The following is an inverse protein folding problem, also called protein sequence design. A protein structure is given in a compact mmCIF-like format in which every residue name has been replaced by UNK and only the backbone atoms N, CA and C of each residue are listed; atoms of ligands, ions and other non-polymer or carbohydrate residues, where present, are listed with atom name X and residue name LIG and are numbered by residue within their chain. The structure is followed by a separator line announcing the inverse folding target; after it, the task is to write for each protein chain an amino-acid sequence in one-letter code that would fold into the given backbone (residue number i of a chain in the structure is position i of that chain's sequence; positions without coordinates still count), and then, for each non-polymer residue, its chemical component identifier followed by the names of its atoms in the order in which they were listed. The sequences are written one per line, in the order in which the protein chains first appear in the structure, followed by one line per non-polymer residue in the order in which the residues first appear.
data_IF_259874078613
#
_entry.id   IF_259874078613
#
_cell.length_a   1.000
_cell.length_b   1.000
_cell.length_c   1.000
_cell.angle_alpha   90.00
_cell.angle_beta   90.00
_cell.angle_gamma   90.00
#
_symmetry.space_group_name_H-M   'P 1'
#
loop_
_entity.id
_entity.type
_entity.pdbx_description
1 polymer ?
#
# COMPACT_ATOMS: atom_id res chain seq x y z
N UNK A 1 25.52 8.89 -38.22
CA UNK A 1 23.97 7.99 -37.82
C UNK A 1 24.63 7.88 -36.30
N UNK A 2 24.20 8.41 -35.32
CA UNK A 2 24.24 8.70 -33.65
C UNK A 2 22.98 8.01 -33.59
N UNK A 3 22.80 7.27 -33.50
CA UNK A 3 21.16 6.63 -32.70
C UNK A 3 20.95 6.64 -31.52
N UNK A 4 22.06 7.12 -30.40
CA UNK A 4 21.89 7.16 -29.19
C UNK A 4 21.75 8.84 -28.67
N UNK A 5 21.24 9.62 -28.96
CA UNK A 5 21.20 10.79 -28.21
C UNK A 5 21.17 11.00 -27.01
N UNK A 6 21.68 11.62 -26.07
CA UNK A 6 21.12 11.75 -24.57
C UNK A 6 19.93 11.78 -24.36
N UNK A 7 19.01 12.44 -24.45
CA UNK A 7 17.83 11.46 -24.53
C UNK A 7 17.27 10.50 -24.16
N UNK A 8 17.32 9.82 -25.69
CA UNK A 8 17.08 8.16 -25.65
C UNK A 8 17.90 7.40 -24.52
N UNK A 9 19.01 7.99 -23.97
CA UNK A 9 19.59 7.38 -22.84
C UNK A 9 18.80 7.70 -22.08
N UNK A 10 18.43 8.67 -21.71
CA UNK A 10 17.63 9.11 -20.42
C UNK A 10 16.62 8.25 -20.40
N UNK A 11 15.79 7.86 -21.77
CA UNK A 11 14.28 7.11 -21.83
C UNK A 11 15.02 6.01 -21.35
N UNK A 12 15.73 5.19 -21.56
CA UNK A 12 16.37 4.01 -22.01
C UNK A 12 16.65 3.52 -20.07
N UNK A 13 17.35 4.81 -19.24
CA UNK A 13 17.69 4.40 -18.39
C UNK A 13 16.10 4.07 -17.12
N UNK A 14 15.37 5.52 -17.83
CA UNK A 14 14.26 5.69 -17.00
C UNK A 14 13.49 4.10 -16.95
N UNK A 15 12.83 3.60 -18.15
CA UNK A 15 12.49 2.18 -18.80
C UNK A 15 13.21 1.08 -17.16
N UNK A 16 14.66 0.91 -17.70
CA UNK A 16 15.33 0.01 -16.77
C UNK A 16 15.07 0.35 -15.62
N UNK A 17 15.15 1.45 -15.29
CA UNK A 17 14.71 1.89 -13.73
C UNK A 17 13.19 1.11 -13.10
N UNK A 18 12.35 1.74 -13.95
CA UNK A 18 10.78 1.23 -13.87
C UNK A 18 10.89 -1.02 -13.72
N UNK A 19 11.11 -1.35 -14.68
CA UNK A 19 11.43 -2.42 -14.81
C UNK A 19 11.90 -3.16 -13.56
N UNK A 20 13.13 -2.34 -13.19
CA UNK A 20 13.79 -2.90 -11.92
C UNK A 20 13.48 -2.89 -10.67
N UNK A 21 12.48 -2.00 -10.63
CA UNK A 21 11.71 -1.79 -9.42
C UNK A 21 10.38 -2.24 -9.25
N UNK A 22 9.73 -2.34 -10.56
CA UNK A 22 8.39 -3.41 -10.45
C UNK A 22 9.03 -4.73 -10.13
N UNK A 23 10.27 -5.33 -10.67
CA UNK A 23 10.23 -6.91 -10.57
C UNK A 23 10.60 -6.59 -9.23
N UNK A 24 11.56 -6.15 -8.24
CA UNK A 24 11.63 -6.33 -6.77
C UNK A 24 10.15 -5.55 -5.99
N UNK A 25 9.83 -4.90 -6.62
CA UNK A 25 8.53 -5.03 -5.58
C UNK A 25 7.35 -6.80 -5.78
N UNK A 26 7.20 -6.93 -6.74
CA UNK A 26 6.52 -8.25 -6.89
C UNK A 26 7.11 -9.36 -6.09
N UNK A 27 8.96 -9.57 -6.36
CA UNK A 27 9.36 -10.52 -5.83
C UNK A 27 9.15 -9.84 -4.28
N UNK A 28 9.49 -9.13 -3.50
CA UNK A 28 8.93 -8.65 -2.32
C UNK A 28 7.66 -8.84 -2.16
N UNK A 29 6.91 -8.91 -2.49
CA UNK A 29 5.39 -9.10 -2.43
C UNK A 29 5.05 -10.43 -2.22
N UNK A 30 5.90 -10.93 -2.96
CA UNK A 30 5.73 -13.05 -2.90
C UNK A 30 6.64 -13.19 -1.69
N UNK A 31 7.73 -12.73 -1.35
CA UNK A 31 8.78 -12.81 -0.01
C UNK A 31 7.81 -12.88 0.95
N UNK A 32 6.98 -11.69 1.13
CA UNK A 32 5.98 -11.44 2.31
C UNK A 32 5.34 -12.55 2.83
N UNK A 33 4.56 -13.42 1.73
CA UNK A 33 4.10 -14.45 2.14
C UNK A 33 5.05 -15.74 2.98
N UNK A 34 5.72 -15.53 2.73
CA UNK A 34 6.76 -16.45 3.52
C UNK A 34 6.99 -15.84 4.45
N UNK A 35 7.28 -14.89 4.28
CA UNK A 35 7.97 -13.92 5.68
C UNK A 35 6.95 -14.09 6.92
N UNK A 36 5.37 -13.74 6.43
CA UNK A 36 4.57 -13.52 7.28
C UNK A 36 4.50 -15.09 8.07
N UNK A 37 4.34 -16.48 7.24
CA UNK A 37 4.20 -17.33 8.00
C UNK A 37 5.26 -17.52 8.31
N UNK A 38 6.33 -17.17 8.88
CA UNK A 38 7.13 -17.46 9.54
C UNK A 38 7.48 -16.39 10.38
N UNK A 39 7.56 -15.29 10.83
CA UNK A 39 7.23 -14.54 11.46
C UNK A 39 5.58 -15.38 12.77
N UNK A 40 4.78 -15.56 12.14
CA UNK A 40 3.15 -15.61 12.52
C UNK A 40 4.07 -16.88 13.70
N UNK A 41 4.34 -17.79 12.76
CA UNK A 41 5.06 -19.43 13.48
C UNK A 41 6.19 -18.95 14.96
N UNK A 42 7.26 -18.05 14.47
CA UNK A 42 7.59 -17.62 15.75
C UNK A 42 6.67 -17.17 16.86
N UNK A 43 5.77 -16.30 16.74
CA UNK A 43 5.18 -15.53 17.78
C UNK A 43 4.02 -16.45 17.77
N UNK A 44 3.81 -17.63 17.72
CA UNK A 44 2.96 -18.75 18.14
C UNK A 44 3.60 -19.86 18.55
N UNK A 45 5.23 -20.07 18.81
CA UNK A 45 5.55 -20.82 19.20
C UNK A 45 5.69 -22.27 18.65
N UNK A 46 5.99 -21.88 17.23
CA UNK A 46 5.56 -22.98 16.12
C UNK A 46 6.37 -22.57 15.02
N UNK A 47 7.15 -23.77 14.37
CA UNK A 47 7.82 -23.48 13.04
C UNK A 47 6.73 -23.29 11.70
N UNK A 48 7.39 -22.32 11.10
CA UNK A 48 6.88 -21.93 9.84
C UNK A 48 7.21 -22.44 8.40
N UNK A 49 7.15 -22.52 7.36
CA UNK A 49 7.95 -23.12 6.06
C UNK A 49 9.38 -23.62 6.60
N UNK A 50 9.81 -24.80 7.07
CA UNK A 50 11.49 -24.68 6.90
C UNK A 50 11.27 -26.44 5.95
N UNK A 51 10.96 -26.97 4.99
CA UNK A 51 11.07 -28.31 4.56
C UNK A 51 11.81 -28.24 3.02
N UNK A 52 11.28 -27.07 2.48
CA UNK A 52 11.38 -27.00 0.46
C UNK A 52 12.60 -26.27 0.62
N UNK A 53 13.60 -26.62 0.51
CA UNK A 53 14.94 -26.44 0.56
C UNK A 53 15.62 -25.94 1.60
N UNK A 54 16.83 -25.10 1.58
CA UNK A 54 17.60 -24.31 3.01
C UNK A 54 16.51 -24.06 3.34
N UNK A 55 16.23 -24.23 4.87
CA UNK A 55 15.06 -23.27 5.80
C UNK A 55 13.65 -22.84 4.99
N UNK A 56 13.26 -23.54 4.48
CA UNK A 56 11.94 -23.45 3.45
C UNK A 56 12.22 -22.22 2.72
N UNK A 57 12.92 -21.56 1.62
CA UNK A 57 12.84 -20.70 1.08
C UNK A 57 12.36 -20.73 -0.22
N UNK A 58 12.53 -22.06 -1.14
CA UNK A 58 11.92 -22.50 -2.18
C UNK A 58 10.31 -22.99 -2.13
N UNK A 59 10.15 -22.59 -0.43
CA UNK A 59 8.32 -22.45 -0.35
C UNK A 59 8.08 -21.66 -1.36
N UNK A 60 8.14 -20.45 -1.41
CA UNK A 60 7.51 -19.16 -2.44
C UNK A 60 7.73 -20.02 -3.71
N UNK A 61 8.76 -20.57 -4.25
CA UNK A 61 8.52 -21.29 -5.54
C UNK A 61 7.48 -21.91 -5.90
N UNK A 62 7.48 -22.96 -5.17
CA UNK A 62 6.81 -23.96 -4.95
C UNK A 62 5.15 -23.58 -5.15
N UNK A 63 4.47 -22.63 -4.08
CA UNK A 63 3.51 -21.65 -4.30
C UNK A 63 3.64 -21.25 -5.48
N UNK A 64 4.37 -20.36 -5.69
CA UNK A 64 3.89 -20.14 -7.29
C UNK A 64 3.99 -20.87 -8.62
N UNK A 65 5.05 -22.34 -8.64
CA UNK A 65 4.82 -22.73 -9.70
C UNK A 65 3.04 -23.87 -9.62
N UNK A 66 2.71 -24.19 -8.46
CA UNK A 66 1.01 -24.64 -7.88
C UNK A 66 0.49 -23.48 -8.76
N UNK A 67 0.24 -22.39 -8.39
CA UNK A 67 -0.74 -21.24 -9.29
C UNK A 67 -0.89 -21.52 -10.57
N UNK A 68 0.42 -21.88 -11.35
CA UNK A 68 0.84 -21.67 -12.93
C UNK A 68 0.40 -23.09 -13.19
N UNK A 69 0.56 -23.63 -12.31
CA UNK A 69 -0.10 -25.41 -13.09
C UNK A 69 -1.32 -25.57 -12.70
N UNK A 70 -2.59 -25.08 -12.23
CA UNK A 70 -3.48 -25.52 -11.60
C UNK A 70 -4.49 -24.73 -12.50
N UNK A 71 -5.67 -25.52 -13.07
CA UNK A 71 -6.44 -25.34 -13.99
C UNK A 71 -6.91 -23.81 -13.75
N UNK A 72 -7.47 -22.80 -14.66
CA UNK A 72 -7.62 -21.19 -14.77
C UNK A 72 -9.24 -21.56 -15.17
N UNK A 73 -9.90 -21.85 -14.35
CA UNK A 73 -11.22 -22.23 -14.33
C UNK A 73 -12.16 -20.47 -14.09
N UNK A 74 -13.09 -20.28 -15.12
CA UNK A 74 -13.90 -19.77 -15.41
C UNK A 74 -15.17 -19.77 -15.30
N UNK A 75 -15.89 -19.52 -14.31
CA UNK A 75 -17.22 -19.77 -14.11
C UNK A 75 -18.37 -19.64 -15.68
N UNK A 76 -19.16 -20.42 -16.46
CA UNK A 76 -20.17 -20.25 -17.38
C UNK A 76 -20.73 -19.19 -17.29
N UNK A 77 -21.28 -18.75 -15.88
CA UNK A 77 -21.88 -17.64 -15.87
C UNK A 77 -21.56 -16.35 -15.44
N UNK A 78 -20.45 -16.63 -15.30
CA UNK A 78 -19.03 -15.11 -15.34
C UNK A 78 -19.11 -14.75 -16.84
N UNK A 79 -19.15 -13.16 -16.47
CA UNK A 79 -18.84 -12.23 -17.57
C UNK A 79 -17.26 -12.53 -17.99
N UNK A 80 -17.14 -13.02 -18.78
CA UNK A 80 -15.17 -13.62 -19.22
C UNK A 80 -14.18 -12.26 -19.24
N UNK A 81 -15.15 -11.38 -19.96
CA UNK A 81 -13.71 -10.47 -20.10
C UNK A 81 -13.57 -9.34 -18.56
N UNK A 82 -14.56 -8.89 -18.27
CA UNK A 82 -14.65 -8.03 -16.31
C UNK A 82 -13.81 -9.37 -15.91
N UNK A 83 -14.18 -10.32 -15.51
CA UNK A 83 -14.00 -11.84 -15.04
C UNK A 83 -11.93 -11.34 -15.02
N UNK A 84 -11.32 -11.47 -16.09
CA UNK A 84 -10.10 -11.59 -16.37
C UNK A 84 -9.45 -9.96 -16.07
N UNK A 85 -9.94 -8.88 -16.48
CA UNK A 85 -9.27 -7.98 -16.69
C UNK A 85 -9.22 -7.66 -15.12
N UNK A 86 -10.43 -7.76 -14.07
CA UNK A 86 -10.45 -7.42 -12.85
C UNK A 86 -9.05 -7.91 -12.27
N UNK A 87 -8.17 -8.66 -11.60
CA UNK A 87 -7.56 -8.78 -11.21
C UNK A 87 -6.02 -8.26 -11.88
N UNK A 88 -6.00 -7.65 -12.86
CA UNK A 88 -4.80 -7.53 -13.96
C UNK A 88 -5.40 -5.60 -13.49
N UNK A 89 -6.33 -5.51 -13.21
CA UNK A 89 -6.13 -3.64 -13.12
C UNK A 89 -6.05 -3.74 -11.38
N UNK A 90 -6.55 -4.60 -10.46
CA UNK A 90 -5.71 -4.49 -8.85
C UNK A 90 -4.45 -4.54 -8.89
N UNK A 91 -3.47 -5.27 -9.63
CA UNK A 91 -2.23 -5.53 -9.35
C UNK A 91 -1.80 -4.81 -10.68
N UNK A 92 -2.10 -3.85 -11.38
CA UNK A 92 -1.21 -2.80 -12.11
C UNK A 92 -1.32 -1.45 -11.61
N UNK A 93 -2.73 -1.29 -10.79
CA UNK A 93 -2.81 -0.13 -10.15
C UNK A 93 -1.68 0.34 -9.06
N UNK A 94 -1.77 -1.04 -8.38
CA UNK A 94 -0.15 -0.85 -7.11
C UNK A 94 1.13 -1.00 -7.26
N UNK A 95 1.22 -1.70 -8.74
CA UNK A 95 2.61 -1.75 -9.29
C UNK A 95 2.91 0.13 -9.76
N UNK A 96 1.96 0.56 -10.00
CA UNK A 96 2.13 1.68 -11.11
C UNK A 96 1.99 2.73 -9.99
N UNK A 97 1.76 2.76 -8.97
CA UNK A 97 1.41 3.66 -7.32
C UNK A 97 3.19 3.31 -7.02
N UNK A 98 3.66 2.43 -7.49
CA UNK A 98 5.56 2.67 -7.06
C UNK A 98 6.26 3.70 -7.68
N UNK A 99 5.98 3.86 -8.51
CA UNK A 99 6.42 5.18 -9.69
C UNK A 99 6.88 6.34 -9.40
N UNK A 100 5.61 6.43 -8.04
CA UNK A 100 6.34 8.23 -7.18
C UNK A 100 7.18 7.90 -6.06
N UNK A 101 7.16 6.89 -5.54
CA UNK A 101 8.29 6.97 -4.58
C UNK A 101 9.39 6.83 -4.57
N UNK A 102 9.76 7.57 -4.03
CA UNK A 102 11.21 7.99 -3.81
C UNK A 102 12.43 7.08 -3.09
N UNK A 103 12.98 5.77 -3.52
CA UNK A 103 13.63 5.13 -2.71
C UNK A 103 14.89 6.00 -2.13
N UNK A 104 15.52 6.86 -2.75
CA UNK A 104 16.56 7.26 -2.73
C UNK A 104 16.80 8.79 -2.97
N UNK A 105 17.38 9.61 -3.41
CA UNK A 105 18.01 10.84 -3.67
C UNK A 105 17.91 11.07 -5.33
N UNK A 106 18.72 9.69 -5.89
CA UNK A 106 18.60 9.83 -7.18
C UNK A 106 17.64 8.11 -7.40
N UNK A 107 17.78 7.78 -7.35
CA UNK A 107 16.31 6.53 -7.37
C UNK A 107 15.23 6.87 -7.10
N UNK A 108 14.22 6.82 -7.93
CA UNK A 108 12.85 6.96 -8.12
C UNK A 108 12.44 6.73 -10.02
N UNK A 109 11.08 6.24 -9.81
CA UNK A 109 10.60 6.29 -11.41
C UNK A 109 10.35 7.38 -11.92
N UNK A 110 9.44 8.08 -11.40
CA UNK A 110 8.90 9.36 -11.27
C UNK A 110 9.01 10.20 -10.13
N UNK A 111 9.30 11.99 -10.67
CA UNK A 111 8.68 12.52 -9.95
C UNK A 111 8.02 13.75 -10.03
N UNK A 112 6.79 13.71 -9.72
CA UNK A 112 5.99 13.98 -10.18
C UNK A 112 5.42 15.51 -9.07
N UNK A 113 5.23 16.34 -9.70
CA UNK A 113 4.47 17.62 -9.03
C UNK A 113 3.30 17.59 -8.46
N UNK A 114 2.94 16.28 -8.30
CA UNK A 114 0.91 15.99 -7.86
C UNK A 114 1.14 14.50 -7.33
N UNK A 115 2.81 14.21 -6.58
CA UNK A 115 2.47 12.60 -6.76
C UNK A 115 1.65 12.16 -5.65
N UNK A 116 1.58 13.00 -4.67
CA UNK A 116 0.01 12.18 -3.67
C UNK A 116 -1.00 12.21 -4.06
N UNK A 117 -1.43 12.92 -4.92
CA UNK A 117 -2.78 13.17 -5.95
C UNK A 117 -2.41 11.78 -6.80
N UNK A 118 -1.98 11.43 -7.55
CA UNK A 118 -1.41 10.43 -8.58
C UNK A 118 -2.01 8.84 -7.38
N UNK A 119 -0.93 9.00 -6.34
CA UNK A 119 -1.10 7.77 -5.49
C UNK A 119 -2.52 7.86 -5.09
N UNK A 120 -3.35 8.85 -5.28
CA UNK A 120 -5.11 8.70 -4.88
C UNK A 120 -5.60 8.29 -6.00
N UNK A 121 -5.15 8.39 -6.95
CA UNK A 121 -6.07 8.40 -8.19
C UNK A 121 -5.92 6.32 -8.76
N UNK A 122 -4.59 6.24 -8.48
CA UNK A 122 -4.05 4.94 -8.46
C UNK A 122 -5.05 4.28 -7.42
N UNK A 123 -5.37 4.42 -5.82
CA UNK A 123 -5.88 3.65 -4.87
C UNK A 123 -7.22 3.68 -5.12
N UNK A 124 -8.33 4.49 -5.81
CA UNK A 124 -9.37 4.77 -6.34
C UNK A 124 -9.71 3.71 -7.85
N UNK A 125 -8.27 3.48 -8.44
CA UNK A 125 -8.72 2.40 -9.21
C UNK A 125 -8.67 1.18 -9.05
N UNK A 126 -7.75 0.95 -8.01
CA UNK A 126 -7.99 -0.56 -6.95
C UNK A 126 -9.64 -0.84 -6.45
N UNK A 127 -10.28 0.20 -6.43
CA UNK A 127 -11.90 -0.17 -5.82
C UNK A 127 -12.74 -0.36 -6.70
N UNK A 128 -12.28 0.33 -8.16
CA UNK A 128 -13.11 -0.53 -9.33
C UNK A 128 -12.82 -2.23 -9.66
N UNK A 129 -11.33 -2.17 -9.75
CA UNK A 129 -11.13 -4.11 -9.62
C UNK A 129 -11.48 -5.00 -9.05
N UNK A 130 -12.04 -4.47 -7.66
CA UNK A 130 -12.36 -5.30 -6.91
C UNK A 130 -14.15 -5.32 -7.03
N UNK A 131 -14.70 -4.18 -7.66
CA UNK A 131 -16.13 -4.18 -7.65
C UNK A 131 -16.15 -5.19 -9.04
N UNK A 132 -15.62 -4.70 -9.91
CA UNK A 132 -15.81 -5.89 -11.20
C UNK A 132 -15.32 -7.07 -10.80
N UNK A 133 -14.70 -7.73 -9.70
CA UNK A 133 -14.52 -9.17 -9.29
C UNK A 133 -15.85 -9.78 -9.12
N UNK A 134 -16.43 -8.98 -8.16
CA UNK A 134 -17.53 -9.34 -7.60
C UNK A 134 -18.40 -9.22 -8.73
N UNK A 135 -19.08 -8.25 -9.07
CA UNK A 135 -20.15 -8.28 -10.45
C UNK A 135 -19.70 -9.20 -11.26
N UNK A 136 -19.02 -9.33 -12.06
CA UNK A 136 -18.43 -10.13 -12.99
C UNK A 136 -18.47 -11.76 -12.47
N UNK A 137 -18.40 -12.28 -11.10
CA UNK A 137 -18.40 -13.32 -10.53
C UNK A 137 -20.28 -14.05 -10.46
N UNK A 138 -21.06 -12.77 -11.16
CA UNK A 138 -22.60 -13.55 -11.22
C UNK A 138 -22.98 -14.48 -9.98
N UNK A 139 -22.28 -13.89 -8.34
CA UNK A 139 -22.53 -14.52 -7.43
C UNK A 139 -22.76 -13.71 -6.56
N UNK A 140 -23.72 -13.93 -5.79
CA UNK A 140 -24.46 -13.12 -4.42
C UNK A 140 -23.70 -13.01 -3.38
N UNK A 141 -22.99 -13.56 -2.98
CA UNK A 141 -21.26 -13.40 -2.17
C UNK A 141 -20.69 -12.67 -2.49
N UNK A 142 -20.09 -13.03 -3.83
CA UNK A 142 -19.21 -11.99 -4.40
C UNK A 142 -19.69 -11.08 -4.61
N UNK A 143 -20.67 -10.43 -4.87
CA UNK A 143 -21.42 -9.38 -5.00
C UNK A 143 -21.33 -8.56 -3.33
N UNK A 144 -21.56 -8.97 -2.77
CA UNK A 144 -21.81 -8.71 -1.38
C UNK A 144 -20.51 -8.34 -1.13
N UNK A 145 -19.29 -9.00 -0.80
CA UNK A 145 -18.29 -8.95 -0.76
C UNK A 145 -17.10 -8.01 -1.21
N UNK A 146 -17.58 -7.69 -2.99
CA UNK A 146 -17.41 -6.49 -3.36
C UNK A 146 -17.86 -5.29 -2.96
N UNK A 147 -18.72 -4.98 -2.56
CA UNK A 147 -19.85 -3.88 -1.98
C UNK A 147 -19.14 -3.61 -0.74
N UNK A 148 -19.29 -4.90 0.38
CA UNK A 148 -18.51 -4.46 1.52
C UNK A 148 -17.12 -3.70 1.27
N UNK A 149 -15.86 -4.46 0.62
CA UNK A 149 -15.08 -4.21 0.41
C UNK A 149 -15.04 -2.75 -0.41
N UNK A 150 -15.52 -2.22 -1.45
CA UNK A 150 -15.58 -0.52 -2.02
C UNK A 150 -16.18 0.03 -1.00
N UNK A 151 -17.07 0.47 0.16
CA UNK A 151 -17.71 0.76 0.55
C UNK A 151 -16.60 0.89 2.10
N UNK A 152 -15.84 -0.35 2.40
CA UNK A 152 -14.70 0.07 3.04
C UNK A 152 -13.35 0.97 2.91
N UNK A 153 -13.46 0.76 1.69
CA UNK A 153 -11.79 1.10 1.21
C UNK A 153 -12.22 2.56 0.64
N UNK A 154 -13.30 2.89 -0.33
CA UNK A 154 -13.47 4.43 -0.28
C UNK A 154 -14.00 5.22 1.26
N UNK A 155 -14.38 4.79 2.25
CA UNK A 155 -14.73 5.68 3.77
C UNK A 155 -12.90 5.62 4.12
N UNK A 156 -12.09 4.77 4.02
CA UNK A 156 -10.98 5.47 4.75
C UNK A 156 -9.84 5.96 3.95
N UNK A 157 -10.36 5.72 2.53
CA UNK A 157 -9.40 6.88 1.77
C UNK A 157 -9.96 7.72 1.94
N UNK A 158 -10.85 9.00 2.61
CA UNK A 158 -11.15 10.03 2.34
C UNK A 158 -10.73 10.35 3.57
N UNK A 159 -10.54 10.13 4.96
CA UNK A 159 -10.24 10.49 6.43
C UNK A 159 -8.04 10.62 5.84
N UNK A 160 -7.60 9.23 5.25
CA UNK A 160 -6.01 9.18 4.93
C UNK A 160 -5.79 10.44 3.92
N UNK A 161 -6.66 10.69 2.84
CA UNK A 161 -6.21 11.75 2.32
C UNK A 161 -6.44 13.37 2.83
N UNK A 162 -7.22 13.08 4.06
CA UNK A 162 -7.47 14.14 4.97
C UNK A 162 -5.71 14.24 5.98
N UNK A 163 -5.71 13.25 6.40
CA UNK A 163 -4.39 13.08 7.20
C UNK A 163 -3.42 13.49 6.63
N UNK A 164 -3.23 12.99 5.09
CA UNK A 164 -1.78 13.74 4.36
C UNK A 164 -2.07 15.39 4.50
N UNK A 165 -3.50 16.01 4.24
CA UNK A 165 -3.21 17.08 4.11
C UNK A 165 -2.68 17.81 4.76
N UNK A 166 -2.44 17.63 5.94
CA UNK A 166 -2.06 18.45 7.21
C UNK A 166 -0.16 18.31 7.12
N UNK A 167 0.13 17.43 6.12
CA UNK A 167 1.58 17.21 5.71
C UNK A 167 1.68 18.20 4.59
N UNK A 168 0.93 18.20 3.50
CA UNK A 168 1.09 19.32 2.43
C UNK A 168 0.52 20.98 2.51
N UNK A 169 0.06 20.73 3.53
CA UNK A 169 0.04 22.42 4.24
C UNK A 169 1.19 23.23 4.88
N UNK A 170 2.00 22.28 5.56
CA UNK A 170 3.76 22.44 6.14
C UNK A 170 4.47 22.27 4.86
N UNK A 171 4.36 21.57 3.68
CA UNK A 171 5.37 21.62 3.21
C UNK A 171 4.95 23.10 2.17
N UNK A 172 4.07 22.95 1.41
CA UNK A 172 3.29 23.72 0.23
C UNK A 172 2.90 23.14 -0.84
N UNK A 173 3.72 21.63 -0.89
CA UNK A 173 4.11 20.81 -2.15
C UNK A 173 3.31 19.14 -2.44
N UNK A 174 2.85 18.63 -3.19
CA UNK A 174 2.37 17.31 -3.41
C UNK A 174 3.68 16.58 -3.95
N UNK A 175 4.94 17.23 -4.16
CA UNK A 175 6.37 16.55 -4.19
C UNK A 175 5.91 15.58 -3.83
N UNK A 176 6.69 14.01 -3.76
CA UNK A 176 7.19 13.25 -2.31
C UNK A 176 8.50 13.52 -2.08
N UNK A 177 9.69 14.21 -2.86
CA UNK A 177 11.02 14.60 -2.78
C UNK A 177 11.08 15.55 -2.02
N UNK A 178 10.02 16.70 -2.30
CA UNK A 178 10.13 17.43 -1.70
C UNK A 178 9.73 17.90 0.32
N UNK A 179 8.59 16.48 0.42
CA UNK A 179 8.28 16.68 2.03
C UNK A 179 9.53 15.38 2.49
N UNK A 180 9.96 14.87 1.89
CA UNK A 180 11.37 14.37 2.25
C UNK A 180 12.29 14.94 2.69
N UNK A 181 12.45 16.16 1.91
CA UNK A 181 14.10 17.20 1.87
C UNK A 181 13.07 18.16 2.66
N UNK A 182 12.25 18.38 2.68
CA UNK A 182 11.60 19.19 4.25
C UNK A 182 11.74 18.50 5.55
N UNK A 183 11.49 17.40 5.31
CA UNK A 183 11.51 16.38 6.62
C UNK A 183 13.05 16.72 7.58
N UNK A 184 14.18 16.19 6.19
CA UNK A 184 15.65 16.51 6.64
C UNK A 184 16.12 17.77 6.93
N UNK A 185 15.94 19.03 7.02
CA UNK A 185 15.46 20.33 7.59
C UNK A 185 15.29 20.50 8.81
N UNK A 186 14.29 19.94 8.95
CA UNK A 186 13.28 20.17 10.20
C UNK A 186 13.00 18.96 10.84
N UNK A 187 11.86 18.39 11.88
CA UNK A 187 11.68 17.77 12.21
C UNK A 187 11.18 16.19 11.39
N UNK A 188 10.66 15.65 11.66
CA UNK A 188 10.04 14.17 11.08
C UNK A 188 8.79 14.32 11.35
N UNK A 189 7.87 14.29 10.80
CA UNK A 189 6.70 14.68 10.95
C UNK A 189 5.48 13.50 12.22
N UNK A 190 5.93 12.45 11.77
CA UNK A 190 5.51 11.60 13.30
C UNK A 190 5.39 12.45 14.85
N UNK A 191 6.56 13.69 14.62
CA UNK A 191 6.30 14.43 16.07
C UNK A 191 5.13 15.62 15.56
N UNK A 192 5.30 16.28 14.81
CA UNK A 192 4.01 17.58 14.35
C UNK A 192 2.99 16.43 14.17
N UNK A 193 2.48 15.64 13.39
CA UNK A 193 1.39 15.13 12.95
C UNK A 193 1.18 13.82 13.08
N UNK A 194 1.45 13.57 14.58
CA UNK A 194 1.12 12.24 15.42
C UNK A 194 -0.09 11.55 14.82
N UNK A 195 -1.40 12.18 15.26
CA UNK A 195 -2.54 12.30 15.12
C UNK A 195 -2.93 11.80 13.38
N UNK A 196 -2.01 12.66 12.54
CA UNK A 196 -2.29 12.01 10.93
C UNK A 196 -1.63 10.88 10.57
N UNK A 197 -0.30 10.40 11.56
CA UNK A 197 0.38 9.42 11.34
C UNK A 197 -0.29 8.37 11.85
N UNK A 198 -1.49 8.46 13.27
CA UNK A 198 -1.95 7.30 13.37
C UNK A 198 -2.90 7.18 12.66
N UNK A 199 -3.59 8.38 11.86
CA UNK A 199 -5.47 7.49 11.19
C UNK A 199 -4.78 6.89 9.65
N UNK A 200 -3.48 7.33 9.39
CA UNK A 200 -3.22 7.08 7.93
C UNK A 200 -2.31 5.33 8.10
N UNK A 201 -1.96 5.46 9.21
CA UNK A 201 -1.35 3.84 9.52
C UNK A 201 -3.08 2.97 9.86
N UNK A 202 -4.14 3.12 10.00
CA UNK A 202 -5.36 2.66 10.29
C UNK A 202 -5.92 2.60 9.02
N UNK A 203 -5.64 3.57 8.69
CA UNK A 203 -6.45 3.55 7.04
C UNK A 203 -5.63 2.63 6.24
N UNK A 204 -4.33 2.75 5.98
CA UNK A 204 -3.68 1.86 5.43
C UNK A 204 -3.58 0.65 5.58
N UNK A 205 -3.54 0.09 6.72
CA UNK A 205 -4.43 -1.66 6.92
C UNK A 205 -5.87 -1.80 6.34
N UNK A 206 -6.54 -0.88 6.70
CA UNK A 206 -7.96 -0.59 5.98
C UNK A 206 -8.13 -1.23 4.26
N UNK A 207 -7.10 -0.38 3.52
CA UNK A 207 -7.32 0.29 2.27
C UNK A 207 -6.66 -0.96 2.15
N UNK A 208 -5.89 -2.32 2.03
CA UNK A 208 -4.90 -3.33 1.66
C UNK A 208 -5.25 -4.50 2.74
N UNK A 209 -6.87 -4.52 3.06
CA UNK A 209 -8.13 -5.46 3.35
C UNK A 209 -7.19 -6.70 4.47
N UNK A 210 -6.79 -6.18 4.87
CA UNK A 210 -5.42 -6.81 6.02
C UNK A 210 -6.26 -6.71 7.47
N UNK A 211 -6.54 -7.87 8.14
CA UNK A 211 -7.08 -8.02 9.58
C UNK A 211 -5.93 -7.14 10.46
N UNK A 212 -6.46 -6.29 11.22
CA UNK A 212 -8.47 -6.74 11.68
C UNK A 212 -9.63 -6.09 10.41
N UNK A 213 -9.09 -5.19 9.68
CA UNK A 213 -10.11 -4.78 8.56
C UNK A 213 -9.75 -5.74 7.52
N UNK A 214 -10.24 -7.35 7.11
CA UNK A 214 -10.21 -8.05 6.57
C UNK A 214 -12.40 -8.79 6.33
N UNK A 215 -12.64 -7.60 6.07
CA UNK A 215 -14.05 -7.96 6.31
C UNK A 215 -14.28 -8.48 4.73
N UNK A 216 -14.24 -8.25 3.84
CA UNK A 216 -14.29 -8.49 2.79
C UNK A 216 -14.43 -9.96 2.40
N UNK A 217 -13.17 -10.03 2.99
CA UNK A 217 -12.55 -11.69 2.30
C UNK A 217 -13.19 -13.21 3.46
N UNK A 218 -14.16 -11.93 4.43
CA UNK A 218 -14.26 -13.10 5.83
C UNK A 218 -14.78 -14.57 5.24
N UNK A 219 -14.03 -15.27 5.57
CA UNK A 219 -14.56 -17.17 5.05
C UNK A 219 -15.73 -17.31 5.48
N UNK A 220 -15.95 -16.74 7.45
CA UNK A 220 -16.80 -17.18 8.34
C UNK A 220 -18.56 -16.61 8.05
N UNK A 221 -17.95 -15.14 7.23
CA UNK A 221 -19.49 -14.29 6.64
C UNK A 221 -19.84 -14.72 5.28
N UNK A 222 -18.75 -14.50 4.12
CA UNK A 222 -18.86 -14.51 3.06
C UNK A 222 -18.32 -15.24 2.15
N UNK A 223 -18.13 -16.47 2.90
CA UNK A 223 -17.32 -17.94 2.06
C UNK A 223 -16.08 -17.06 1.12
N UNK A 224 -14.75 -16.48 1.71
CA UNK A 224 -13.83 -15.72 1.02
C UNK A 224 -14.56 -14.27 0.08
N UNK A 225 -15.82 -14.08 -0.19
CA UNK A 225 -16.23 -12.72 -0.69
C UNK A 225 -15.97 -12.93 -1.97
N UNK A 226 -15.49 -11.51 -2.93
CA UNK A 226 -14.87 -11.27 -4.29
C UNK A 226 -14.48 -12.27 -4.43
N UNK A 227 -13.70 -12.59 -3.70
CA UNK A 227 -12.66 -14.10 -4.45
C UNK A 227 -12.78 -15.75 -4.62
N UNK A 228 -13.85 -15.59 -4.45
CA UNK A 228 -15.09 -16.84 -4.11
C UNK A 228 -14.96 -17.90 -5.45
N UNK A 229 -14.90 -17.11 -6.63
CA UNK A 229 -14.59 -17.62 -8.13
C UNK A 229 -14.06 -17.74 -8.72
N UNK A 230 -12.37 -17.24 -8.16
CA UNK A 230 -11.43 -16.98 -8.40
C UNK A 230 -10.62 -18.00 -8.03
N UNK A 231 -9.94 -19.03 -9.18
CA UNK A 231 -8.73 -19.83 -8.35
C UNK A 231 -7.34 -19.83 -9.54
N UNK A 232 -6.35 -20.04 -9.39
CA UNK A 232 -5.03 -20.41 -10.12
C UNK A 232 -4.27 -19.15 -9.74
N UNK A 233 -3.82 -18.72 -11.17
CA UNK A 233 -3.19 -17.10 -11.36
C UNK A 233 -3.98 -16.46 -10.79
N UNK A 234 -5.70 -16.25 -11.71
CA UNK A 234 -6.17 -15.12 -11.47
C UNK A 234 -6.59 -14.63 -9.71
N UNK A 235 -7.02 -15.80 -8.93
CA UNK A 235 -6.48 -15.62 -7.43
C UNK A 235 -5.18 -15.28 -7.01
N UNK A 236 -4.07 -15.83 -7.59
CA UNK A 236 -2.43 -15.54 -6.98
C UNK A 236 -2.43 -13.81 -7.16
N UNK A 237 -3.02 -13.28 -8.48
CA UNK A 237 -2.66 -11.98 -8.63
C UNK A 237 -3.26 -10.80 -7.80
N UNK A 238 -4.69 -11.25 -7.44
CA UNK A 238 -5.26 -10.59 -6.02
C UNK A 238 -4.81 -10.84 -4.86
N UNK A 239 -3.97 -12.08 -4.42
CA UNK A 239 -3.09 -11.94 -3.29
C UNK A 239 -2.28 -11.67 -3.20
N UNK A 240 -1.15 -11.57 -4.47
CA UNK A 240 0.06 -10.79 -4.52
C UNK A 240 -0.33 -9.46 -3.92
N UNK A 241 -1.12 -8.65 -5.02
CA UNK A 241 -1.28 -7.44 -4.99
C UNK A 241 -1.46 -6.60 -3.39
N UNK A 242 -2.29 -7.46 -2.64
CA UNK A 242 -2.76 -7.45 -1.18
C UNK A 242 -0.70 -7.26 -0.33
N UNK A 243 -0.13 -8.13 -0.53
CA UNK A 243 1.43 -7.79 -0.05
C UNK A 243 2.25 -6.87 -0.85
N UNK A 244 1.54 -6.41 -1.79
CA UNK A 244 2.29 -5.41 -2.88
C UNK A 244 2.23 -3.88 -2.14
N UNK A 245 0.65 -3.74 -1.72
CA UNK A 245 0.07 -3.17 -1.28
C UNK A 245 0.48 -2.66 0.27
N UNK A 246 0.49 -3.90 0.88
CA UNK A 246 1.77 -3.33 2.39
C UNK A 246 2.87 -2.67 1.98
N UNK A 247 4.06 -3.35 0.99
CA UNK A 247 4.74 -2.54 0.91
C UNK A 247 4.46 -0.99 0.33
N UNK A 248 3.51 -1.14 -0.13
CA UNK A 248 3.28 0.55 -0.87
C UNK A 248 2.73 0.85 0.61
N UNK A 249 2.24 0.89 1.17
CA UNK A 249 1.51 1.72 2.10
C UNK A 249 2.77 1.60 3.59
N UNK A 250 3.64 1.13 3.32
CA UNK A 250 4.67 0.72 4.13
C UNK A 250 5.40 2.02 3.72
N UNK A 251 6.06 2.19 2.59
CA UNK A 251 6.51 2.61 1.67
C UNK A 251 6.31 3.90 2.07
N UNK A 252 5.09 4.62 1.74
CA UNK A 252 4.44 6.23 2.02
C UNK A 252 4.57 6.25 3.12
N UNK A 253 4.38 5.66 4.63
CA UNK A 253 4.66 5.94 5.85
C UNK A 253 6.19 6.26 6.50
N UNK A 254 7.09 5.83 5.94
CA UNK A 254 8.58 6.12 5.75
C UNK A 254 8.55 7.26 4.98
N UNK A 255 7.98 7.50 3.92
CA UNK A 255 8.07 8.68 2.69
C UNK A 255 7.74 9.98 3.62
N UNK A 256 6.65 9.65 3.83
CA UNK A 256 5.52 10.80 4.47
C UNK A 256 5.94 11.20 6.14
N UNK A 257 6.07 10.20 6.79
CA UNK A 257 6.43 10.86 8.47
C UNK A 257 7.53 10.39 8.79
N UNK A 258 8.43 9.46 8.24
CA UNK A 258 9.55 8.85 9.09
C UNK A 258 11.11 9.63 7.75
N UNK A 259 10.59 10.81 7.45
CA UNK A 259 11.96 11.18 6.76
C UNK A 259 12.26 10.83 5.26
N UNK A 260 11.87 9.42 4.86
CA UNK A 260 12.23 8.82 3.75
C UNK A 260 13.21 8.17 3.73
N UNK A 261 14.49 8.33 2.99
CA UNK A 261 15.62 7.55 3.14
C UNK A 261 17.00 8.24 4.02
N UNK A 262 16.66 9.45 4.59
CA UNK A 262 16.99 9.94 6.00
C UNK A 262 17.30 9.15 7.03
N UNK A 263 18.75 8.84 7.67
CA UNK A 263 18.68 8.31 8.97
C UNK A 263 18.15 9.07 9.97
N UNK A 264 17.98 8.31 11.22
CA UNK A 264 17.70 9.13 12.35
C UNK A 264 18.72 10.14 12.87
N UNK A 265 18.79 11.38 12.52
CA UNK A 265 19.41 12.26 13.42
C UNK A 265 20.54 12.70 12.65
N UNK A 266 20.48 11.97 11.18
CA UNK A 266 22.08 12.58 10.49
C UNK A 266 23.02 11.37 10.35
N UNK A 267 22.25 10.30 10.87
CA UNK A 267 23.13 8.98 11.01
C UNK A 267 23.32 8.28 9.44
N UNK A 268 24.66 8.16 9.33
CA UNK A 268 24.72 7.73 8.08
C UNK A 268 24.44 8.05 6.73
N UNK A 269 24.32 8.89 6.32
CA UNK A 269 24.18 9.87 4.83
C UNK A 269 24.38 9.14 3.72
N UNK A 270 25.89 8.18 3.60
CA UNK A 270 26.17 7.97 2.90
C UNK A 270 25.50 6.34 2.37
N UNK A 271 24.48 6.01 2.91
CA UNK A 271 23.63 4.66 2.51
C UNK A 271 22.04 4.93 2.70
N UNK A 272 21.39 5.69 2.18
CA UNK A 272 20.10 6.14 2.22
C UNK A 272 19.35 4.78 1.88
N UNK A 273 19.72 4.06 0.79
CA UNK A 273 18.81 2.86 0.71
C UNK A 273 18.64 1.82 1.89
N UNK A 274 19.74 1.44 2.60
CA UNK A 274 19.16 0.88 3.79
C UNK A 274 18.33 1.49 5.23
N UNK A 275 18.60 2.54 4.88
CA UNK A 275 17.53 3.55 6.10
C UNK A 275 16.12 3.36 5.99
N UNK A 276 15.74 3.34 3.93
CA UNK A 276 14.21 3.14 3.52
C UNK A 276 14.17 2.16 3.65
N UNK A 277 14.98 0.94 3.05
CA UNK A 277 14.77 -0.57 3.15
C UNK A 277 14.45 -0.71 4.69
N UNK A 278 15.32 -0.70 5.99
CA UNK A 278 14.95 -1.58 7.06
C UNK A 278 13.60 -0.50 7.97
N UNK A 279 13.36 0.96 7.65
CA UNK A 279 12.10 1.59 8.41
C UNK A 279 10.72 0.64 7.17
N UNK A 280 10.86 0.45 6.55
CA UNK A 280 10.04 -0.12 5.42
C UNK A 280 9.26 -1.48 6.52
N UNK A 281 10.71 -2.26 6.42
CA UNK A 281 10.19 -3.26 6.99
C UNK A 281 9.45 -3.55 8.46
N UNK A 282 10.29 -2.14 8.59
CA UNK A 282 9.72 -2.62 10.56
C UNK A 282 8.07 -2.18 10.04
N UNK A 283 7.49 -1.14 9.45
CA UNK A 283 6.33 -1.09 9.11
C UNK A 283 5.42 -2.21 8.62
N UNK A 284 6.18 -3.11 7.75
CA UNK A 284 5.34 -4.66 7.19
C UNK A 284 5.75 -5.38 8.59
N UNK A 285 6.80 -5.65 9.29
CA UNK A 285 6.72 -6.28 10.35
C UNK A 285 5.35 -5.73 11.27
N UNK A 286 5.18 -4.62 11.64
CA UNK A 286 3.73 -4.31 12.51
C UNK A 286 2.59 -4.47 11.63
N UNK A 287 2.35 -4.30 10.40
CA UNK A 287 1.28 -4.88 9.46
C UNK A 287 1.07 -6.54 9.82
N UNK A 288 2.04 -7.28 10.12
CA UNK A 288 2.23 -8.94 10.39
C UNK A 288 1.73 -8.97 11.52
N UNK A 289 2.40 -8.02 12.65
CA UNK A 289 2.13 -8.51 14.40
C UNK A 289 0.72 -7.91 14.31
N UNK A 290 -0.11 -6.99 13.64
CA UNK A 290 -1.50 -6.62 13.98
C UNK A 290 -2.38 -7.49 13.77
N UNK A 291 -2.18 -8.37 12.29
CA UNK A 291 -2.62 -9.77 11.89
C UNK A 291 -2.69 -10.85 13.45
N UNK A 292 -1.91 -10.69 13.96
CA UNK A 292 -1.61 -11.76 15.17
C UNK A 292 -2.40 -11.29 16.31
N UNK A 293 -2.54 -9.79 16.64
CA UNK A 293 -2.87 -9.23 17.80
C UNK A 293 -3.94 -9.14 18.21
N UNK A 294 -4.79 -8.85 17.02
CA UNK A 294 -6.23 -8.13 17.31
C UNK A 294 -7.09 -9.29 16.56
N UNK A 295 -8.26 -9.00 17.35
CA UNK A 295 -9.54 -9.57 17.06
C UNK A 295 -10.37 -9.37 15.91
N UNK A 296 -11.02 -9.45 15.00
CA UNK A 296 -11.74 -8.48 14.33
C UNK A 296 -13.09 -8.49 14.49
N UNK A 297 -13.01 -7.30 14.13
CA UNK A 297 -14.32 -6.47 14.76
C UNK A 297 -15.62 -6.83 13.57
N UNK A 298 -17.11 -6.74 14.01
CA UNK A 298 -17.95 -6.17 13.05
C UNK A 298 -18.14 -5.56 11.73
N UNK A 299 -18.08 -5.82 10.98
CA UNK A 299 -18.32 -4.44 9.81
C UNK A 299 -18.76 -3.03 9.86
N UNK A 300 -20.34 -3.11 10.87
CA UNK A 300 -20.44 -1.88 10.95
C UNK A 300 -19.69 -1.24 12.19
N UNK A 301 -19.22 -1.82 13.02
CA UNK A 301 -18.01 -1.21 14.08
C UNK A 301 -16.67 -0.62 13.44
N UNK A 302 -16.63 -1.12 12.54
CA UNK A 302 -15.38 -1.10 11.07
C UNK A 302 -15.80 0.27 10.62
N UNK A 303 -16.68 0.93 9.89
CA UNK A 303 -17.55 1.55 9.12
C UNK A 303 -17.97 2.83 10.45
N UNK A 304 -18.55 2.49 11.45
CA UNK A 304 -18.70 3.26 12.62
C UNK A 304 -17.65 4.04 12.80
N UNK A 305 -16.22 3.41 13.51
CA UNK A 305 -15.14 3.93 13.93
C UNK A 305 -14.51 4.82 12.90
N UNK A 306 -14.69 4.80 11.67
CA UNK A 306 -13.98 5.36 9.76
C UNK A 306 -14.73 6.31 10.27
N UNK A 307 -16.14 6.65 10.72
CA UNK A 307 -16.70 8.18 10.08
C UNK A 307 -17.23 8.62 11.62
N UNK A 308 -16.91 7.84 12.69
CA UNK A 308 -17.19 9.24 13.90
C UNK A 308 -16.09 9.24 14.76
N UNK A 309 -15.07 8.06 14.71
CA UNK A 309 -13.78 8.49 15.44
C UNK A 309 -12.35 9.40 14.56
N UNK A 310 -12.16 8.45 13.18
CA UNK A 310 -11.12 8.59 12.38
C UNK A 310 -11.29 9.84 11.82
N UNK A 311 -12.43 10.02 11.36
CA UNK A 311 -12.67 11.80 10.43
C UNK A 311 -12.85 13.04 10.87
N UNK A 312 -13.68 12.91 12.22
CA UNK A 312 -13.28 14.14 12.86
C UNK A 312 -12.33 14.38 13.28
N UNK A 313 -11.16 13.70 13.53
CA UNK A 313 -9.88 13.32 14.44
C UNK A 313 -9.10 13.84 13.51
N UNK A 314 -9.53 13.61 12.24
CA UNK A 314 -8.23 13.92 11.17
C UNK A 314 -8.90 15.63 10.49
N UNK A 315 -9.76 15.88 10.46
CA UNK A 315 -10.35 17.29 10.44
C UNK A 315 -9.77 18.35 11.53
N UNK A 316 -9.98 18.03 12.68
CA UNK A 316 -9.58 18.16 13.66
C UNK A 316 -7.85 18.77 13.90
N UNK A 317 -6.78 17.70 13.35
CA UNK A 317 -6.10 17.69 13.25
C UNK A 317 -5.28 18.59 11.95
N UNK A 318 -6.48 18.60 10.98
CA UNK A 318 -5.56 19.26 9.68
C UNK A 318 -5.86 20.98 10.25
N UNK A 319 -7.06 21.29 10.81
CA UNK A 319 -7.30 22.57 11.27
C UNK A 319 -6.55 23.02 12.31
N UNK A 320 -6.34 22.70 13.72
CA UNK A 320 -5.19 23.01 13.90
C UNK A 320 -3.66 23.45 13.17
N UNK A 321 -3.75 22.10 12.25
CA UNK A 321 -1.96 22.11 11.58
C UNK A 321 -2.63 23.78 10.23
N UNK A 322 -3.29 24.08 9.96
CA UNK A 322 -3.65 25.01 9.04
C UNK A 322 -3.20 26.29 9.86
N UNK A 323 -3.96 26.32 11.58
CA UNK A 323 -4.04 27.66 12.45
C UNK A 323 -2.56 28.02 12.56
N UNK A 324 -1.87 26.58 12.68
CA UNK A 324 -0.23 26.66 13.64
C UNK A 324 0.43 27.53 12.07
N UNK A 325 0.39 26.64 11.01
CA UNK A 325 1.27 27.39 10.11
C UNK A 325 0.26 28.57 9.74
N UNK A 326 -0.72 29.08 9.63
CA UNK A 326 -0.92 30.65 9.40
C UNK A 326 -0.15 31.78 10.59
N UNK A 327 -0.20 31.19 11.80
CA UNK A 327 0.36 31.87 13.19
C UNK A 327 1.94 31.74 13.05
N UNK A 328 2.67 31.10 12.27
CA UNK A 328 4.04 31.34 12.17
C UNK A 328 4.55 31.80 11.06
N UNK A 329 3.23 31.98 10.25
CA UNK A 329 4.06 32.57 8.93
C UNK A 329 4.01 34.23 8.93
N UNK A 330 4.92 35.04 9.01
CA UNK A 330 5.01 36.46 9.02
C UNK A 330 3.93 37.11 7.60
N UNK A 331 3.06 38.13 8.31
CA UNK A 331 2.16 38.61 7.73
C UNK A 331 2.39 39.63 6.15
N UNK A 332 2.93 38.86 5.52
CA UNK A 332 3.63 39.43 4.58
C UNK A 332 3.95 38.42 3.22
N UNK A 333 4.13 37.37 3.54
CA UNK A 333 4.32 36.11 3.05
C UNK A 333 3.15 34.99 2.07
N UNK A 334 1.65 35.74 2.23
CA UNK A 334 0.82 34.78 1.85
C UNK A 334 0.59 36.22 0.93
N UNK A 335 0.79 35.45 -0.21
CA UNK A 335 0.54 35.58 -2.14
C UNK A 335 -0.02 35.11 -2.55
#
# INVERSE_FOLDING_TARGET
MTWFTPEVIDVILTVIKAIVILLAVVVAGALLSFVERRLLGWWQDRYGPNRVGPFGMFQIAADMLKMFFKEDWTPPFADKVIFTLAPVVAMSALLIAFAIIPITPTWGVADLNIGLLFFFAMAGLSVYAVLFAGWSSNNKFALLGSLRASAQTVSYEVFMGLALMGIVVQVGSFNMRDIVEYQAQNLWYIIPQFFGFCTFFIAGVAVTHRHPFDQPEAEQELADGYHIEYAGMKWGMFFVGEYIGIVLISALLVTLFFGGWHGPFGLLPQIPFIWFALKTAFFIMMFILLRASIPRPRYDQVMDFSWRFCLPLTLINLLVTAAVVLLNTPAGAVQ
#
